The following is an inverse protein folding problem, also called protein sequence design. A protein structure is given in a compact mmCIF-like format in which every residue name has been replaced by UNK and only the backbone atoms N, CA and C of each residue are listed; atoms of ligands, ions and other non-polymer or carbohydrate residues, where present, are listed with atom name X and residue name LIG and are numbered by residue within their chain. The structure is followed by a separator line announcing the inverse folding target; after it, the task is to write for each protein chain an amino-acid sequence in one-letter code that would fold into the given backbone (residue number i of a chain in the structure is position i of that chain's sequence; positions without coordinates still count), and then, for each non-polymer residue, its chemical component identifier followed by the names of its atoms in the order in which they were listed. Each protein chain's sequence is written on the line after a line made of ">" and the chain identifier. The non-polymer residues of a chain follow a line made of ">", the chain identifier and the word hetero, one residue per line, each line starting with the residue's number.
data_IF_776230243286
#
_entry.id   IF_776230243286
#
_cell.length_a   1.000
_cell.length_b   1.000
_cell.length_c   1.000
_cell.angle_alpha   90.00
_cell.angle_beta   90.00
_cell.angle_gamma   90.00
#
_symmetry.space_group_name_H-M   'P 1'
#
loop_
_entity.id
_entity.type
_entity.pdbx_description
1 polymer ?
#
# COMPACT_ATOMS: atom_id res chain seq x y z
N UNK A 1 -12.98 -19.35 -14.24
CA UNK A 1 -12.10 -19.88 -12.94
C UNK A 1 -10.70 -20.21 -12.73
N UNK A 2 -9.64 -19.96 -13.90
CA UNK A 2 -8.45 -19.67 -13.83
C UNK A 2 -8.17 -18.17 -13.31
N UNK A 3 -9.00 -17.36 -13.42
CA UNK A 3 -8.74 -15.83 -13.04
C UNK A 3 -8.53 -15.71 -11.40
N UNK A 4 -9.62 -15.86 -10.94
CA UNK A 4 -9.16 -15.89 -9.99
C UNK A 4 -8.02 -16.98 -8.73
N UNK A 5 -7.68 -17.84 -9.22
CA UNK A 5 -6.45 -18.60 -8.82
C UNK A 5 -5.17 -17.46 -9.10
N UNK A 6 -4.97 -16.72 -10.55
CA UNK A 6 -3.92 -15.95 -10.67
C UNK A 6 -4.16 -14.70 -9.92
N UNK A 7 -4.94 -14.46 -9.31
CA UNK A 7 -4.89 -13.06 -8.08
C UNK A 7 -4.90 -13.63 -6.82
N UNK A 8 -5.32 -14.94 -6.72
CA UNK A 8 -5.05 -15.42 -5.26
C UNK A 8 -3.46 -15.93 -4.89
N UNK A 9 -2.79 -16.68 -6.22
CA UNK A 9 -1.58 -16.85 -6.34
C UNK A 9 -0.56 -15.46 -5.80
N UNK A 10 -0.98 -14.36 -6.63
CA UNK A 10 -0.16 -12.90 -7.02
C UNK A 10 -0.84 -12.83 -5.60
N UNK A 11 -1.66 -12.24 -4.48
CA UNK A 11 -1.54 -11.93 -3.29
C UNK A 11 -1.01 -13.05 -2.45
N UNK A 12 -1.17 -14.49 -2.46
CA UNK A 12 -0.18 -15.33 -1.63
C UNK A 12 1.43 -14.81 -2.06
N UNK A 13 1.65 -14.86 -2.99
CA UNK A 13 3.48 -14.52 -3.22
C UNK A 13 3.69 -13.12 -2.89
N UNK A 14 2.85 -12.27 -2.97
CA UNK A 14 3.22 -10.84 -2.16
C UNK A 14 3.26 -11.29 -0.62
N UNK A 15 2.23 -11.59 -0.33
CA UNK A 15 2.19 -11.45 1.36
C UNK A 15 3.62 -12.32 2.03
N UNK A 16 3.49 -13.55 1.07
CA UNK A 16 4.91 -14.74 1.45
C UNK A 16 6.23 -13.80 1.41
N UNK A 17 6.31 -13.36 0.19
CA UNK A 17 7.85 -12.39 0.45
C UNK A 17 8.28 -11.24 1.64
N UNK A 18 7.08 -10.64 1.47
CA UNK A 18 6.94 -9.57 3.07
C UNK A 18 7.14 -10.20 4.19
N UNK A 19 6.45 -11.95 4.57
CA UNK A 19 6.78 -12.46 5.68
C UNK A 19 8.21 -12.96 5.73
N UNK A 20 8.77 -13.63 5.02
CA UNK A 20 10.11 -13.78 4.57
C UNK A 20 10.91 -12.89 4.89
N UNK A 21 10.75 -11.61 4.24
CA UNK A 21 11.60 -10.25 4.35
C UNK A 21 11.41 -9.92 5.70
N UNK A 22 10.85 -9.74 6.02
CA UNK A 22 10.14 -9.30 7.73
C UNK A 22 10.94 -10.59 8.68
N UNK A 23 10.77 -11.74 8.46
CA UNK A 23 10.97 -12.93 9.56
C UNK A 23 12.33 -12.87 9.54
N UNK A 24 13.21 -12.31 8.20
CA UNK A 24 14.87 -12.56 8.14
C UNK A 24 15.09 -11.26 9.42
N UNK A 25 14.21 -10.08 9.24
CA UNK A 25 14.63 -8.34 9.80
C UNK A 25 14.59 -8.55 11.11
N UNK A 26 13.63 -9.44 11.61
CA UNK A 26 13.17 -9.80 13.01
C UNK A 26 13.82 -10.56 13.71
N UNK A 27 14.24 -11.53 12.72
CA UNK A 27 15.38 -12.35 13.37
C UNK A 27 16.90 -12.16 13.96
N UNK A 28 17.12 -11.00 12.26
CA UNK A 28 18.01 -10.70 13.02
C UNK A 28 18.51 -9.24 13.77
N UNK A 29 17.48 -8.67 13.96
CA UNK A 29 17.29 -7.69 15.66
C UNK A 29 17.18 -8.57 16.31
N UNK A 30 16.35 -9.67 16.55
CA UNK A 30 16.07 -10.45 17.93
C UNK A 30 17.75 -10.90 18.03
N UNK A 31 18.42 -11.60 17.69
CA UNK A 31 20.02 -11.87 17.49
C UNK A 31 20.43 -10.61 17.89
N UNK A 32 20.50 -9.71 17.12
CA UNK A 32 21.14 -8.59 18.03
C UNK A 32 21.30 -7.84 19.13
N UNK A 33 19.37 -8.02 19.17
CA UNK A 33 19.18 -7.93 21.08
C UNK A 33 19.76 -8.50 21.75
N UNK A 34 20.26 -9.80 21.57
CA UNK A 34 20.41 -11.06 22.37
C UNK A 34 21.86 -10.83 22.64
N UNK A 35 22.67 -10.46 21.67
CA UNK A 35 24.27 -10.09 21.98
C UNK A 35 24.59 -8.68 22.58
N UNK A 36 23.78 -8.09 22.54
CA UNK A 36 23.56 -6.69 23.10
C UNK A 36 23.43 -6.83 24.61
N UNK A 37 22.24 -7.52 25.21
CA UNK A 37 22.02 -7.37 26.29
C UNK A 37 23.42 -8.88 26.54
N UNK A 38 23.73 -9.84 26.49
CA UNK A 38 24.85 -10.70 26.59
C UNK A 38 26.04 -9.59 27.42
N UNK A 39 26.51 -9.07 26.35
CA UNK A 39 27.60 -8.13 26.28
C UNK A 39 27.44 -7.20 27.04
N UNK A 40 26.77 -6.25 27.80
CA UNK A 40 26.29 -5.29 28.56
C UNK A 40 26.23 -6.38 30.02
N UNK A 41 25.55 -6.88 29.93
CA UNK A 41 25.54 -7.73 31.36
C UNK A 41 27.20 -8.38 32.07
N UNK A 42 27.85 -9.46 31.15
CA UNK A 42 29.28 -9.28 31.01
C UNK A 42 30.25 -8.44 31.57
N UNK A 43 30.22 -7.40 30.77
CA UNK A 43 30.77 -5.44 30.95
C UNK A 43 30.15 -5.05 32.53
N UNK A 44 29.30 -5.35 33.21
CA UNK A 44 28.45 -4.83 34.30
C UNK A 44 29.03 -5.96 35.64
N UNK A 45 28.83 -7.28 34.75
CA UNK A 45 29.38 -8.47 35.89
C UNK A 45 31.05 -8.01 36.30
N UNK A 46 32.03 -7.94 35.18
CA UNK A 46 33.28 -7.94 35.12
C UNK A 46 33.52 -6.32 36.32
N UNK A 47 32.98 -5.52 36.11
CA UNK A 47 32.71 -4.33 36.98
C UNK A 47 32.76 -3.97 38.07
N UNK A 48 31.59 -5.09 38.23
CA UNK A 48 30.85 -5.24 40.01
C UNK A 48 31.91 -6.41 40.86
N UNK A 49 32.57 -7.16 40.01
CA UNK A 49 33.68 -7.94 40.14
C UNK A 49 35.18 -7.45 40.60
N UNK A 50 35.32 -6.85 39.41
CA UNK A 50 36.36 -5.96 40.21
C UNK A 50 36.45 -5.06 41.21
N UNK A 51 35.49 -4.28 40.97
CA UNK A 51 34.98 -3.10 42.29
C UNK A 51 34.82 -3.79 43.41
N UNK A 52 33.91 -4.96 43.71
CA UNK A 52 34.22 -5.99 45.34
C UNK A 52 35.78 -5.90 45.54
N UNK A 53 36.09 -7.24 44.74
CA UNK A 53 37.61 -8.10 44.96
C UNK A 53 38.43 -6.82 44.79
N UNK A 54 38.57 -5.68 44.73
CA UNK A 54 39.50 -4.32 44.79
C UNK A 54 39.26 -3.77 46.60
N UNK A 55 38.03 -2.89 46.64
CA UNK A 55 38.17 -2.91 48.09
C UNK A 55 38.01 -3.82 48.77
N UNK A 56 38.12 -5.26 48.23
CA UNK A 56 38.29 -6.00 49.67
C UNK A 56 40.02 -6.45 49.59
N UNK A 57 40.75 -6.62 48.33
CA UNK A 57 41.85 -6.71 48.24
C UNK A 57 42.66 -5.48 49.30
N UNK A 58 42.41 -4.09 49.15
CA UNK A 58 42.79 -3.44 49.87
C UNK A 58 42.75 -3.43 51.27
N UNK A 59 41.75 -3.85 51.50
CA UNK A 59 41.12 -3.97 53.12
C UNK A 59 42.01 -5.30 53.93
N UNK A 60 42.20 -6.24 52.90
CA UNK A 60 42.93 -7.38 53.11
C UNK A 60 44.62 -7.05 53.35
N UNK A 61 44.74 -6.41 52.37
CA UNK A 61 46.31 -6.27 52.41
C UNK A 61 47.10 -5.73 53.43
N UNK A 62 46.38 -4.11 53.99
CA UNK A 62 46.61 -3.12 55.16
C UNK A 62 46.68 -4.17 56.47
N UNK A 63 46.05 -5.27 56.58
CA UNK A 63 46.48 -5.96 57.82
C UNK A 63 47.48 -7.23 56.96
N UNK A 64 47.91 -7.59 56.23
CA UNK A 64 48.98 -8.54 56.28
C UNK A 64 50.23 -8.08 56.61
N UNK A 65 51.04 -8.96 57.62
CA UNK A 65 52.24 -8.47 58.56
C UNK A 65 53.60 -9.46 57.77
N UNK A 66 53.38 -10.49 58.25
CA UNK A 66 54.24 -11.66 57.75
C UNK A 66 54.10 -12.16 56.10
N UNK A 67 54.76 -12.96 55.64
CA UNK A 67 53.96 -13.81 54.29
C UNK A 67 53.54 -15.22 54.84
N UNK A 68 52.67 -15.70 54.47
CA UNK A 68 52.67 -16.84 54.48
C UNK A 68 51.76 -17.69 55.71
N UNK A 69 51.84 -16.19 56.76
CA UNK A 69 50.45 -16.33 57.91
C UNK A 69 49.64 -15.30 58.42
N UNK A 70 48.27 -15.92 58.42
CA UNK A 70 47.17 -15.18 58.32
C UNK A 70 47.19 -14.57 59.58
N UNK A 71 47.32 -13.39 59.97
CA UNK A 71 46.76 -12.66 61.55
C UNK A 71 45.47 -12.75 61.71
N UNK A 72 45.01 -13.20 62.95
CA UNK A 72 43.66 -12.77 63.69
C UNK A 72 43.29 -11.79 63.08
N UNK A 73 43.48 -10.22 62.87
CA UNK A 73 43.18 -9.62 62.64
C UNK A 73 42.29 -9.34 60.96
N UNK A 74 42.94 -10.30 60.24
CA UNK A 74 42.99 -10.18 58.67
C UNK A 74 41.22 -11.42 58.81
N UNK A 75 41.74 -12.41 59.34
CA UNK A 75 40.53 -13.60 59.50
C UNK A 75 39.33 -12.43 59.97
N UNK A 76 39.19 -11.63 60.72
CA UNK A 76 37.87 -10.94 61.22
C UNK A 76 37.17 -10.14 60.02
N UNK A 77 38.28 -10.06 58.90
CA UNK A 77 37.82 -9.36 57.94
C UNK A 77 37.18 -9.99 56.94
N UNK A 78 37.17 -11.33 57.04
CA UNK A 78 36.91 -12.71 56.30
C UNK A 78 35.48 -12.72 56.10
N UNK A 79 34.50 -12.35 55.35
CA UNK A 79 33.49 -13.06 55.39
C UNK A 79 32.81 -13.97 56.18
N UNK A 80 32.58 -14.29 58.15
CA UNK A 80 31.86 -15.29 58.95
C UNK A 80 30.53 -16.11 57.97
N UNK A 81 29.88 -17.08 58.08
CA UNK A 81 29.21 -17.49 57.47
C UNK A 81 27.48 -16.55 58.21
N UNK A 82 27.49 -15.95 59.51
CA UNK A 82 26.75 -15.08 60.38
C UNK A 82 27.10 -13.86 60.81
N UNK A 83 27.96 -12.64 59.85
CA UNK A 83 28.12 -11.40 61.03
C UNK A 83 27.65 -10.63 60.04
N UNK A 84 26.66 -9.90 61.18
CA UNK A 84 26.31 -8.07 61.05
C UNK A 84 27.17 -7.36 60.77
N UNK A 85 27.63 -7.31 60.05
CA UNK A 85 28.44 -6.12 59.74
C UNK A 85 28.09 -4.78 58.24
N UNK A 86 27.31 -3.78 58.19
CA UNK A 86 26.48 -3.09 57.42
C UNK A 86 27.53 -2.69 56.42
N UNK A 87 28.66 -2.88 56.41
CA UNK A 87 29.84 -2.50 55.02
C UNK A 87 30.20 -3.98 53.96
N UNK A 88 29.79 -4.84 54.47
CA UNK A 88 29.96 -6.38 53.63
C UNK A 88 28.25 -6.85 53.21
N UNK A 89 27.42 -6.05 53.20
CA UNK A 89 26.18 -6.48 52.93
C UNK A 89 25.95 -7.30 51.52
N UNK A 90 26.85 -6.39 49.99
CA UNK A 90 27.16 -6.97 48.92
C UNK A 90 27.45 -8.13 48.97
N UNK A 91 28.41 -8.91 49.59
CA UNK A 91 29.34 -10.33 49.61
C UNK A 91 28.22 -11.39 49.84
N UNK A 92 27.46 -10.64 50.82
CA UNK A 92 26.30 -11.69 51.53
C UNK A 92 24.99 -11.98 50.43
N UNK A 93 24.66 -11.06 49.30
CA UNK A 93 23.24 -11.25 48.87
C UNK A 93 23.77 -11.37 47.27
N UNK A 94 25.14 -11.25 46.79
CA UNK A 94 25.58 -12.24 45.49
C UNK A 94 26.10 -13.58 45.80
N UNK A 95 25.86 -14.19 45.25
CA UNK A 95 26.61 -15.71 45.13
C UNK A 95 28.50 -15.62 45.17
N UNK A 96 28.98 -14.91 45.86
CA UNK A 96 30.34 -14.96 46.25
C UNK A 96 31.12 -15.59 46.77
N UNK A 97 32.12 -15.50 46.62
CA UNK A 97 33.13 -16.41 47.32
C UNK A 97 34.51 -16.23 46.75
N UNK A 98 35.36 -16.08 48.16
CA UNK A 98 36.61 -15.52 48.11
C UNK A 98 37.42 -16.91 48.92
N UNK A 99 38.95 -16.76 47.96
CA UNK A 99 39.51 -18.03 48.41
C UNK A 99 41.82 -16.99 48.40
N UNK A 100 41.66 -17.24 49.70
CA UNK A 100 43.35 -16.82 49.84
C UNK A 100 44.25 -17.89 49.71
N UNK A 101 45.15 -17.85 48.81
CA UNK A 101 46.64 -18.97 48.27
C UNK A 101 47.62 -18.01 48.51
N UNK A 102 48.05 -19.57 48.96
CA UNK A 102 49.74 -18.75 49.77
C UNK A 102 50.59 -19.24 48.31
N UNK A 103 51.59 -18.52 48.32
CA UNK A 103 53.11 -18.20 47.41
C UNK A 103 52.86 -19.96 46.79
N UNK A 104 52.39 -20.79 46.94
CA UNK A 104 52.04 -22.17 46.79
C UNK A 104 51.45 -22.62 45.96
N UNK A 105 50.06 -22.00 45.57
CA UNK A 105 48.87 -22.45 45.41
C UNK A 105 47.78 -22.86 46.29
N UNK A 106 48.17 -22.57 47.83
CA UNK A 106 47.06 -23.64 49.07
C UNK A 106 46.88 -22.80 48.94
N UNK A 107 45.18 -22.93 49.75
CA UNK A 107 44.23 -22.31 49.95
C UNK A 107 44.94 -22.41 51.35
N UNK A 108 44.98 -21.15 51.82
CA UNK A 108 44.94 -20.66 53.51
C UNK A 108 43.91 -20.45 54.00
N UNK A 109 42.82 -19.88 53.35
CA UNK A 109 41.25 -19.09 53.74
C UNK A 109 40.10 -18.93 52.54
N UNK A 110 39.14 -19.67 52.92
CA UNK A 110 37.89 -19.53 52.23
C UNK A 110 36.88 -18.48 52.94
N UNK A 111 36.23 -17.56 52.13
CA UNK A 111 35.32 -16.79 52.93
C UNK A 111 34.08 -16.64 51.67
N UNK A 112 32.70 -16.48 51.98
CA UNK A 112 31.56 -16.47 51.45
C UNK A 112 31.16 -17.73 51.17
N UNK A 113 30.30 -17.99 49.93
CA UNK A 113 29.39 -19.24 49.66
C UNK A 113 30.78 -20.13 49.02
N UNK A 114 30.97 -21.42 49.83
CA UNK A 114 31.76 -22.24 49.41
C UNK A 114 31.43 -22.83 48.09
N UNK A 115 31.21 -23.30 46.98
CA UNK A 115 31.32 -23.84 45.59
C UNK A 115 31.79 -25.45 46.11
N UNK A 116 30.93 -26.33 45.78
CA UNK A 116 31.21 -28.05 46.47
C UNK A 116 32.17 -28.43 45.01
N UNK A 117 33.57 -28.52 45.00
CA UNK A 117 34.25 -29.38 43.90
C UNK A 117 34.11 -27.96 42.78
N UNK A 118 34.76 -26.96 42.93
CA UNK A 118 35.15 -25.92 41.96
C UNK A 118 36.62 -25.71 42.31
N UNK A 119 37.26 -26.32 40.72
CA UNK A 119 38.72 -26.18 40.93
C UNK A 119 39.66 -25.57 41.82
N UNK A 120 40.82 -25.82 42.02
CA UNK A 120 41.50 -24.42 42.73
C UNK A 120 42.35 -24.79 41.29
N UNK A 121 42.73 -23.29 40.88
CA UNK A 121 43.62 -22.64 39.86
C UNK A 121 44.59 -21.76 40.11
N UNK A 122 45.93 -21.75 39.58
CA UNK A 122 46.97 -20.91 39.80
C UNK A 122 46.37 -19.51 39.86
N UNK A 123 46.93 -18.62 41.08
CA UNK A 123 46.73 -16.99 41.18
C UNK A 123 47.19 -16.39 39.64
N UNK A 124 47.72 -16.80 38.99
CA UNK A 124 48.86 -16.12 38.29
C UNK A 124 47.26 -15.47 36.75
N UNK A 125 46.26 -16.14 36.70
CA UNK A 125 45.74 -15.69 35.66
C UNK A 125 44.72 -15.31 36.15
N UNK A 126 44.43 -13.49 36.06
CA UNK A 126 43.59 -12.38 36.26
C UNK A 126 42.07 -12.83 35.90
N UNK A 127 41.45 -13.18 34.96
CA UNK A 127 40.35 -13.88 34.79
C UNK A 127 40.14 -14.98 34.85
N UNK A 128 38.78 -15.93 34.68
CA UNK A 128 38.63 -17.09 34.68
C UNK A 128 37.18 -17.51 34.37
N UNK A 129 36.76 -18.41 33.59
CA UNK A 129 35.90 -18.76 33.82
C UNK A 129 35.58 -20.70 34.58
N UNK A 130 35.45 -20.83 35.35
CA UNK A 130 35.16 -22.09 36.14
C UNK A 130 33.87 -22.63 36.23
N UNK A 131 34.05 -24.26 36.32
CA UNK A 131 32.76 -25.00 36.65
C UNK A 131 32.88 -25.80 37.84
N UNK A 132 31.70 -26.03 38.76
CA UNK A 132 31.80 -26.78 39.44
C UNK A 132 31.26 -28.53 39.95
N UNK A 133 31.37 -29.00 40.10
CA UNK A 133 31.23 -30.26 39.65
C UNK A 133 29.70 -30.73 39.48
N UNK A 134 28.61 -30.30 40.11
CA UNK A 134 27.37 -30.06 39.36
C UNK A 134 26.99 -28.72 37.58
N UNK A 135 28.36 -28.42 37.70
CA UNK A 135 28.11 -28.07 35.70
C UNK A 135 28.00 -26.51 36.24
N UNK A 136 27.88 -25.73 37.35
CA UNK A 136 27.65 -24.12 37.33
C UNK A 136 28.76 -23.53 37.13
N UNK A 137 28.41 -22.33 36.36
CA UNK A 137 29.24 -21.48 35.88
C UNK A 137 29.50 -20.41 37.01
N UNK A 138 31.13 -20.36 37.15
CA UNK A 138 31.31 -19.37 37.88
C UNK A 138 32.66 -18.52 37.23
N UNK A 139 32.42 -17.24 37.30
CA UNK A 139 33.73 -16.08 37.10
C UNK A 139 34.75 -15.54 38.01
N UNK A 140 35.50 -15.71 37.78
CA UNK A 140 36.42 -15.64 38.72
C UNK A 140 37.46 -14.82 38.56
N UNK A 141 37.94 -13.64 39.17
CA UNK A 141 39.21 -12.75 39.53
C UNK A 141 40.01 -13.08 39.88
N UNK A 142 41.31 -13.08 39.85
CA UNK A 142 42.88 -13.43 40.85
C UNK A 142 43.56 -12.13 40.76
N UNK A 143 43.42 -11.79 42.00
CA UNK A 143 44.35 -10.23 42.49
C UNK A 143 45.60 -11.03 43.05
N UNK A 144 47.20 -10.14 43.22
CA UNK A 144 48.15 -10.50 43.86
C UNK A 144 48.39 -9.91 45.44
N UNK A 145 48.53 -10.38 46.51
CA UNK A 145 48.90 -9.88 47.51
C UNK A 145 49.95 -9.48 48.35
N UNK A 146 50.24 -8.99 48.61
CA UNK A 146 51.52 -7.82 49.07
C UNK A 146 51.42 -7.70 50.91
N UNK A 147 52.43 -8.21 51.30
CA UNK A 147 52.76 -7.72 52.76
C UNK A 147 52.99 -6.08 52.85
N UNK A 148 52.90 -5.13 53.69
CA UNK A 148 53.11 -3.96 54.09
C UNK A 148 54.84 -3.74 53.64
N UNK A 149 55.64 -4.41 54.01
CA UNK A 149 56.69 -4.33 53.09
C UNK A 149 56.89 -4.50 51.82
N UNK A 150 55.69 -4.63 51.12
CA UNK A 150 55.50 -4.87 49.76
C UNK A 150 56.14 -6.46 48.71
N UNK A 151 56.46 -7.53 50.20
CA UNK A 151 56.52 -8.93 49.66
C UNK A 151 55.62 -9.43 48.87
N UNK A 152 55.21 -10.41 47.98
CA UNK A 152 54.27 -10.66 47.18
C UNK A 152 53.85 -11.38 48.86
N UNK A 153 51.97 -11.93 49.56
CA UNK A 153 52.15 -12.66 50.27
C UNK A 153 51.58 -14.33 49.46
N UNK A 154 50.44 -13.52 48.37
CA UNK A 154 50.15 -15.17 47.81
C UNK A 154 49.47 -14.35 46.60
N UNK A 155 47.83 -14.91 46.43
CA UNK A 155 46.92 -14.47 45.36
C UNK A 155 45.30 -14.54 46.25
N UNK A 156 44.97 -13.17 45.80
CA UNK A 156 43.20 -13.46 46.51
C UNK A 156 42.71 -13.60 45.27
N UNK A 157 42.14 -15.18 45.23
CA UNK A 157 40.85 -15.17 43.93
C UNK A 157 39.27 -14.92 44.46
N UNK A 158 38.71 -14.40 44.09
CA UNK A 158 37.07 -13.93 43.97
C UNK A 158 36.54 -14.25 43.22
N UNK A 159 35.46 -15.01 43.18
CA UNK A 159 34.37 -15.43 42.02
C UNK A 159 33.13 -15.56 41.88
N UNK A 160 31.86 -15.05 41.40
CA UNK A 160 30.52 -15.14 41.70
C UNK A 160 30.21 -16.51 40.45
N UNK A 161 28.85 -17.06 41.09
CA UNK A 161 28.06 -18.19 40.64
C UNK A 161 27.20 -17.22 39.40
N UNK A 162 27.48 -17.38 37.79
CA UNK A 162 26.96 -17.33 37.01
C UNK A 162 25.19 -17.45 36.69
N UNK A 163 24.66 -18.69 37.69
CA UNK A 163 23.37 -19.30 37.62
C UNK A 163 22.23 -18.17 37.58
N UNK A 164 22.22 -16.87 38.26
CA UNK A 164 21.42 -15.72 37.91
C UNK A 164 21.61 -15.67 36.31
N UNK A 165 22.53 -14.99 36.07
CA UNK A 165 22.98 -14.63 34.85
C UNK A 165 22.58 -15.75 33.50
N UNK A 166 22.74 -16.96 33.97
CA UNK A 166 22.15 -18.23 32.99
C UNK A 166 20.61 -18.52 33.38
N UNK A 167 20.40 -17.88 34.17
CA UNK A 167 18.62 -18.19 34.32
C UNK A 167 17.72 -16.82 33.60
N UNK A 168 18.81 -15.93 33.60
CA UNK A 168 18.25 -14.66 32.94
C UNK A 168 18.11 -14.83 31.39
N UNK A 169 19.43 -14.93 30.92
CA UNK A 169 19.02 -15.63 29.46
C UNK A 169 18.59 -16.55 28.69
N UNK A 170 18.50 -17.51 29.48
CA UNK A 170 17.12 -18.49 29.28
C UNK A 170 15.80 -18.21 29.35
N UNK A 171 15.46 -17.21 30.42
CA UNK A 171 14.34 -16.19 29.70
C UNK A 171 14.56 -15.62 28.97
N UNK A 172 15.32 -14.77 28.62
CA UNK A 172 15.00 -14.28 27.47
C UNK A 172 15.44 -14.83 26.31
N UNK A 173 16.11 -16.22 26.06
CA UNK A 173 16.38 -17.29 24.72
C UNK A 173 14.55 -17.83 24.67
N UNK A 174 13.87 -18.30 25.80
CA UNK A 174 12.87 -18.87 25.40
C UNK A 174 11.81 -17.68 25.34
N UNK A 175 11.95 -16.52 25.70
CA UNK A 175 10.66 -15.09 24.75
C UNK A 175 10.93 -15.06 23.47
N UNK A 176 12.29 -15.16 22.71
CA UNK A 176 12.62 -14.83 21.97
C UNK A 176 11.93 -16.04 20.94
N UNK A 177 12.24 -17.30 21.21
CA UNK A 177 11.63 -18.30 20.42
C UNK A 177 10.49 -18.49 20.49
N UNK A 178 9.39 -18.07 21.65
CA UNK A 178 8.08 -17.99 21.27
C UNK A 178 7.90 -16.79 20.88
N UNK A 179 8.06 -15.65 20.82
CA UNK A 179 7.81 -14.16 20.33
C UNK A 179 8.25 -14.31 18.72
N UNK A 180 8.77 -14.36 18.28
CA UNK A 180 9.26 -14.09 16.85
C UNK A 180 8.25 -15.17 15.75
N UNK A 181 8.05 -16.54 16.52
CA UNK A 181 6.45 -16.87 15.99
C UNK A 181 5.11 -16.19 15.77
N UNK A 182 5.41 -15.98 16.93
CA UNK A 182 4.00 -15.16 17.23
C UNK A 182 3.61 -13.85 16.45
N UNK A 183 4.78 -13.05 16.41
CA UNK A 183 5.17 -11.83 15.50
C UNK A 183 5.34 -11.91 14.14
N UNK A 184 5.61 -13.40 13.49
CA UNK A 184 5.32 -13.85 12.20
C UNK A 184 3.98 -13.86 11.68
N UNK A 185 3.19 -14.81 12.87
CA UNK A 185 2.02 -15.18 12.44
C UNK A 185 0.91 -13.79 12.19
N UNK A 186 1.45 -12.84 13.00
CA UNK A 186 0.80 -11.72 12.92
C UNK A 186 1.45 -10.61 12.08
N UNK A 187 2.30 -10.87 11.71
CA UNK A 187 2.86 -10.02 10.28
C UNK A 187 2.51 -10.48 9.05
N UNK A 188 2.15 -11.43 9.14
CA UNK A 188 1.75 -12.92 7.92
C UNK A 188 -0.08 -12.29 7.70
N UNK A 189 -0.68 -12.16 8.55
CA UNK A 189 -2.05 -12.17 8.32
C UNK A 189 -2.21 -9.92 8.11
N UNK A 190 -1.49 -9.50 8.71
CA UNK A 190 -1.37 -7.99 8.77
C UNK A 190 -0.99 -7.52 7.15
N UNK A 191 -0.10 -8.52 6.43
CA UNK A 191 0.37 -8.82 4.96
C UNK A 191 -0.81 -9.03 4.00
N UNK A 192 -1.34 -10.27 4.45
CA UNK A 192 -2.40 -10.52 3.62
C UNK A 192 -3.42 -9.92 3.32
N UNK A 193 -4.06 -9.11 4.92
CA UNK A 193 -4.84 -7.97 4.67
C UNK A 193 -4.48 -6.83 3.73
N UNK A 194 -3.25 -6.32 3.94
CA UNK A 194 -2.62 -5.28 3.28
C UNK A 194 -2.69 -5.55 1.66
N UNK A 195 -2.58 -7.03 1.50
CA UNK A 195 -2.61 -7.32 0.17
C UNK A 195 -3.78 -7.28 -0.57
N UNK A 196 -4.58 -7.72 -0.13
CA UNK A 196 -5.76 -7.74 -0.47
C UNK A 196 -6.10 -6.37 -0.32
N UNK A 197 -6.01 -5.06 0.42
CA UNK A 197 -6.65 -3.49 -0.06
C UNK A 197 -5.69 -3.43 -1.57
N UNK A 198 -4.49 -3.52 -1.34
CA UNK A 198 -3.97 -3.27 -2.53
C UNK A 198 -4.13 -3.74 -4.13
N UNK A 199 -4.82 -4.88 -4.04
CA UNK A 199 -5.40 -5.55 -5.15
C UNK A 199 -6.63 -4.98 -5.57
N UNK A 200 -7.16 -4.67 -4.74
CA UNK A 200 -8.76 -3.97 -5.10
C UNK A 200 -8.69 -3.38 -6.13
N UNK A 201 -8.34 -2.28 -6.24
CA UNK A 201 -8.57 -0.84 -7.35
C UNK A 201 -7.77 -1.81 -8.76
N UNK A 202 -6.69 -2.40 -8.52
CA UNK A 202 -5.89 -3.30 -9.58
C UNK A 202 -7.06 -4.15 -10.49
N UNK A 203 -7.88 -5.19 -9.81
CA UNK A 203 -8.84 -6.20 -9.76
C UNK A 203 -9.97 -5.67 -10.51
N UNK A 204 -10.47 -4.34 -10.33
CA UNK A 204 -11.67 -3.12 -10.61
C UNK A 204 -10.83 -2.71 -12.15
N UNK A 205 -9.65 -2.16 -12.61
CA UNK A 205 -9.64 -1.96 -13.58
C UNK A 205 -9.63 -2.83 -14.47
N UNK A 206 -8.80 -3.89 -13.77
CA UNK A 206 -8.50 -5.10 -14.90
C UNK A 206 -9.88 -5.27 -15.65
N UNK A 207 -10.85 -5.97 -14.51
CA UNK A 207 -11.90 -5.98 -15.43
C UNK A 207 -13.01 -5.08 -15.83
N UNK A 208 -12.27 -3.37 -15.83
CA UNK A 208 -13.11 -2.80 -16.70
C UNK A 208 -12.62 -2.54 -17.75
N UNK A 209 -11.18 -3.05 -18.29
CA UNK A 209 -10.14 -2.90 -19.40
C UNK A 209 -10.88 -4.35 -20.17
N UNK A 210 -11.12 -5.42 -19.49
CA UNK A 210 -11.22 -6.84 -19.99
C UNK A 210 -13.03 -6.86 -20.83
N UNK A 211 -13.46 -6.37 -19.92
CA UNK A 211 -15.02 -5.84 -20.43
C UNK A 211 -15.23 -4.93 -21.72
N UNK A 212 -14.30 -3.72 -21.28
CA UNK A 212 -14.68 -2.52 -22.69
C UNK A 212 -13.96 -3.22 -23.63
N UNK A 213 -12.64 -3.96 -23.75
CA UNK A 213 -12.02 -4.99 -24.59
C UNK A 213 -13.15 -5.88 -25.44
N UNK A 214 -14.05 -6.81 -24.75
CA UNK A 214 -15.07 -7.30 -25.24
C UNK A 214 -16.14 -6.74 -25.96
N UNK A 215 -17.01 -5.88 -25.18
CA UNK A 215 -17.53 -4.89 -25.33
C UNK A 215 -17.11 -3.95 -26.99
N UNK A 216 -15.86 -3.80 -27.00
CA UNK A 216 -15.53 -2.62 -28.07
C UNK A 216 -15.49 -4.37 -29.70
N UNK A 217 -15.10 -5.35 -29.01
CA UNK A 217 -14.72 -6.34 -30.19
C UNK A 217 -15.90 -6.99 -30.94
N UNK A 218 -17.24 -6.90 -30.26
CA UNK A 218 -18.87 -7.34 -30.23
C UNK A 218 -19.50 -6.11 -31.48
N UNK A 219 -19.03 -4.60 -30.60
CA UNK A 219 -19.69 -3.61 -31.40
C UNK A 219 -18.80 -3.12 -32.50
N UNK A 220 -17.61 -3.50 -32.84
CA UNK A 220 -16.89 -3.92 -34.43
C UNK A 220 -17.48 -4.98 -35.04
N UNK A 221 -17.51 -6.06 -34.54
CA UNK A 221 -18.31 -7.33 -35.53
C UNK A 221 -19.57 -6.63 -35.88
N UNK A 222 -20.46 -6.71 -35.45
CA UNK A 222 -21.46 -5.87 -36.24
C UNK A 222 -21.49 -5.52 -37.46
N UNK A 223 -21.42 -4.24 -37.65
CA UNK A 223 -21.04 -3.24 -38.65
C UNK A 223 -20.18 -3.90 -39.59
N UNK A 224 -18.87 -4.98 -39.35
CA UNK A 224 -18.60 -5.34 -39.89
C UNK A 224 -19.10 -6.62 -41.02
N UNK A 225 -19.88 -7.76 -40.17
CA UNK A 225 -20.51 -8.40 -40.68
C UNK A 225 -21.49 -7.92 -41.79
N UNK A 226 -21.99 -7.06 -41.41
CA UNK A 226 -22.89 -6.32 -42.22
C UNK A 226 -22.58 -5.98 -43.48
N UNK A 227 -21.06 -5.52 -43.46
CA UNK A 227 -20.62 -5.12 -44.64
C UNK A 227 -20.27 -6.05 -45.47
N UNK A 228 -19.38 -7.06 -44.36
CA UNK A 228 -18.92 -8.17 -45.36
C UNK A 228 -20.50 -9.30 -46.01
N UNK A 229 -21.90 -9.43 -45.10
CA UNK A 229 -23.19 -10.17 -46.01
C UNK A 229 -23.18 -9.37 -47.36
N UNK A 230 -23.44 -7.80 -47.44
CA UNK A 230 -23.83 -6.56 -47.93
C UNK A 230 -22.63 -7.10 -49.71
N UNK A 231 -21.81 -7.30 -49.56
CA UNK A 231 -20.54 -7.50 -50.50
C UNK A 231 -20.88 -8.92 -50.79
N UNK A 232 -20.45 -10.14 -49.85
CA UNK A 232 -20.94 -11.28 -50.61
C UNK A 232 -22.40 -11.58 -51.36
N UNK A 233 -23.54 -10.89 -50.79
CA UNK A 233 -24.85 -10.97 -51.17
C UNK A 233 -24.65 -10.03 -53.10
N UNK A 234 -23.97 -9.01 -52.90
CA UNK A 234 -23.74 -8.47 -54.09
C UNK A 234 -22.50 -9.17 -55.12
N UNK A 235 -21.49 -10.41 -55.11
CA UNK A 235 -21.02 -10.97 -55.63
C UNK A 235 -21.69 -12.74 -56.29
N UNK A 236 -22.83 -12.55 -55.63
CA UNK A 236 -23.61 -14.02 -55.72
C UNK A 236 -24.70 -13.69 -56.99
N UNK A 237 -24.77 -11.85 -57.16
CA UNK A 237 -25.93 -11.35 -58.20
C UNK A 237 -25.13 -12.03 -59.51
N UNK A 238 -25.75 -12.52 -60.76
CA UNK A 238 -25.47 -12.58 -62.16
C UNK A 238 -25.32 -11.25 -63.09
N UNK A 239 -26.38 -10.14 -62.47
CA UNK A 239 -26.48 -8.87 -63.09
C UNK A 239 -27.11 -8.10 -62.13
N UNK A 240 -26.44 -6.97 -62.11
CA UNK A 240 -26.40 -5.58 -60.62
C UNK A 240 -26.89 -4.47 -61.74
N UNK A 241 -28.06 -3.67 -61.73
CA UNK A 241 -28.27 -2.79 -62.18
C UNK A 241 -27.80 -1.09 -61.88
N UNK A 242 -27.65 -0.58 -62.01
CA UNK A 242 -26.90 1.14 -61.53
C UNK A 242 -27.76 1.58 -60.08
N UNK A 243 -28.89 1.21 -60.30
CA UNK A 243 -29.23 1.71 -58.88
C UNK A 243 -29.31 1.04 -57.48
N UNK A 244 -28.99 -0.69 -57.75
CA UNK A 244 -29.08 -1.59 -57.01
C UNK A 244 -27.55 -1.49 -56.55
N UNK A 245 -26.63 -1.11 -57.15
CA UNK A 245 -25.12 -0.73 -57.13
C UNK A 245 -24.86 0.03 -56.04
N UNK A 246 -25.51 1.19 -56.35
CA UNK A 246 -25.62 2.45 -55.65
C UNK A 246 -26.00 2.04 -53.92
N UNK A 247 -27.28 1.48 -54.09
CA UNK A 247 -27.48 1.26 -53.11
C UNK A 247 -26.89 0.32 -52.04
N UNK A 248 -25.79 -0.64 -52.66
CA UNK A 248 -24.85 -1.64 -51.88
C UNK A 248 -24.05 -1.13 -51.54
N UNK A 249 -23.41 0.68 -52.67
CA UNK A 249 -22.30 0.88 -52.34
C UNK A 249 -22.81 2.30 -51.38
N UNK A 250 -23.83 2.48 -50.71
CA UNK A 250 -23.87 3.19 -50.16
C UNK A 250 -24.30 3.16 -48.51
N UNK A 251 -24.98 1.33 -48.95
CA UNK A 251 -24.97 0.83 -47.75
C UNK A 251 -23.59 0.00 -46.50
N UNK A 252 -22.55 -0.04 -47.87
CA UNK A 252 -21.07 -0.17 -47.75
C UNK A 252 -20.71 0.91 -46.89
N UNK A 253 -20.93 2.27 -47.61
CA UNK A 253 -20.35 3.57 -47.29
C UNK A 253 -20.63 3.82 -45.74
N UNK A 254 -21.89 3.31 -45.38
CA UNK A 254 -22.48 3.66 -43.91
C UNK A 254 -21.84 2.64 -42.85
N UNK A 255 -21.83 1.30 -43.48
CA UNK A 255 -20.84 0.57 -42.22
C UNK A 255 -19.79 1.29 -41.93
N UNK A 256 -18.97 1.67 -42.95
CA UNK A 256 -17.48 1.56 -42.67
C UNK A 256 -17.50 3.16 -42.27
N UNK A 257 -17.96 3.94 -42.59
CA UNK A 257 -18.36 5.65 -41.73
C UNK A 257 -18.89 5.30 -40.04
N UNK A 258 -19.56 4.23 -39.76
CA UNK A 258 -19.88 3.55 -38.46
C UNK A 258 -18.66 3.38 -37.62
N UNK A 259 -18.26 2.65 -38.42
CA UNK A 259 -17.00 2.17 -38.02
C UNK A 259 -16.09 2.48 -37.63
N UNK A 260 -15.35 3.77 -38.33
CA UNK A 260 -14.86 5.05 -38.55
C UNK A 260 -15.23 5.30 -36.94
N UNK A 261 -16.12 6.27 -36.84
CA UNK A 261 -17.05 6.69 -36.00
C UNK A 261 -16.25 5.46 -34.26
N UNK A 262 -16.73 4.69 -34.85
CA UNK A 262 -16.70 3.55 -33.48
C UNK A 262 -15.22 3.76 -33.05
N UNK A 263 -14.44 3.26 -34.13
CA UNK A 263 -12.59 3.37 -33.88
C UNK A 263 -11.87 4.60 -33.15
N UNK A 264 -12.73 5.81 -33.79
CA UNK A 264 -12.30 7.03 -33.12
C UNK A 264 -13.07 7.51 -32.00
N UNK A 265 -13.97 6.93 -31.28
CA UNK A 265 -14.32 7.37 -30.50
C UNK A 265 -13.98 5.94 -29.23
N UNK A 266 -13.43 4.98 -29.25
CA UNK A 266 -12.70 4.08 -28.20
C UNK A 266 -11.25 4.77 -28.03
N UNK A 267 -10.60 5.11 -29.62
CA UNK A 267 -9.05 6.07 -29.34
C UNK A 267 -9.15 7.45 -28.60
N UNK A 268 -10.18 7.99 -28.33
CA UNK A 268 -10.93 8.87 -27.66
C UNK A 268 -10.45 9.00 -26.06
N UNK A 269 -11.63 7.43 -25.96
CA UNK A 269 -11.52 7.27 -24.48
C UNK A 269 -10.33 6.64 -23.84
N UNK A 270 -9.77 5.99 -24.73
CA UNK A 270 -8.50 4.96 -24.29
C UNK A 270 -7.43 6.39 -24.06
N UNK A 271 -7.46 7.49 -24.85
CA UNK A 271 -6.51 8.73 -24.43
C UNK A 271 -6.80 9.29 -23.14
N UNK A 272 -8.19 9.73 -22.66
CA UNK A 272 -8.51 10.29 -21.93
C UNK A 272 -8.34 9.68 -20.85
N UNK A 273 -8.54 7.96 -20.54
CA UNK A 273 -8.29 7.51 -19.71
C UNK A 273 -7.02 7.14 -18.85
N UNK A 274 -5.59 7.82 -19.56
CA UNK A 274 -4.72 7.94 -19.36
C UNK A 274 -3.96 9.06 -18.14
N UNK A 275 -5.23 9.76 -18.19
CA UNK A 275 -4.80 11.91 -17.41
C UNK A 275 -3.32 12.23 -17.99
N UNK A 276 -3.12 11.82 -19.04
CA UNK A 276 -1.61 12.43 -19.81
C UNK A 276 -2.02 13.18 -20.75
N UNK A 277 -3.29 13.74 -21.14
CA UNK A 277 -3.67 14.74 -22.03
C UNK A 277 -3.11 15.99 -21.35
N UNK A 278 -2.13 16.69 -21.79
CA UNK A 278 -1.98 17.93 -21.82
C UNK A 278 -2.17 18.30 -23.19
N UNK A 279 -3.35 18.75 -23.16
CA UNK A 279 -4.66 19.59 -23.91
C UNK A 279 -4.25 20.89 -24.15
N UNK A 280 -3.54 21.13 -25.32
CA UNK A 280 -3.05 22.58 -25.60
C UNK A 280 -4.17 23.20 -25.08
N UNK A 281 -4.46 23.83 -23.92
CA UNK A 281 -5.58 24.30 -23.44
C UNK A 281 -5.82 26.15 -24.36
N UNK A 282 -6.85 26.22 -25.02
CA UNK A 282 -7.35 27.75 -25.46
C UNK A 282 -8.61 28.29 -25.34
N UNK A 283 -8.82 29.47 -25.50
CA UNK A 283 -9.88 30.11 -25.52
C UNK A 283 -10.95 30.04 -26.16
N UNK A 284 -12.02 28.77 -26.27
CA UNK A 284 -12.98 28.73 -26.12
C UNK A 284 -14.54 29.61 -26.57
N UNK A 285 -15.00 30.17 -27.43
CA UNK A 285 -16.11 30.62 -26.98
C UNK A 285 -17.54 29.79 -27.16
N UNK A 286 -18.03 29.50 -25.84
CA UNK A 286 -18.87 28.84 -26.04
C UNK A 286 -20.45 28.34 -27.27
N UNK A 287 -20.63 30.59 -27.21
CA UNK A 287 -21.48 31.18 -27.61
C UNK A 287 -21.90 30.75 -29.30
N UNK A 288 -20.84 30.94 -29.73
CA UNK A 288 -20.11 30.19 -31.32
C UNK A 288 -20.44 28.78 -31.22
N UNK A 289 -19.62 28.02 -30.26
CA UNK A 289 -19.91 26.45 -30.41
C UNK A 289 -21.16 26.26 -30.28
N UNK A 290 -22.27 26.70 -29.69
CA UNK A 290 -23.61 26.76 -29.57
C UNK A 290 -24.36 26.57 -30.56
N UNK A 291 -24.52 27.57 -31.31
CA UNK A 291 -24.92 28.00 -32.08
C UNK A 291 -24.86 27.08 -33.75
N UNK A 292 -23.26 27.31 -33.77
CA UNK A 292 -22.70 26.32 -34.90
C UNK A 292 -23.45 24.88 -34.74
N UNK A 293 -23.70 24.12 -33.46
CA UNK A 293 -24.25 23.58 -33.26
C UNK A 293 -25.69 23.23 -33.80
N UNK A 294 -26.23 24.05 -33.30
CA UNK A 294 -27.74 24.29 -33.88
C UNK A 294 -28.19 24.24 -35.09
N UNK A 295 -27.35 25.10 -35.59
CA UNK A 295 -27.49 25.21 -37.44
C UNK A 295 -27.06 23.68 -37.91
N UNK A 296 -25.69 23.18 -37.72
CA UNK A 296 -25.51 21.86 -37.93
C UNK A 296 -26.37 20.70 -38.08
N UNK A 297 -26.79 20.82 -36.37
CA UNK A 297 -28.17 19.61 -36.37
C UNK A 297 -29.34 19.83 -36.56
N UNK A 298 -29.50 21.41 -37.10
CA UNK A 298 -30.97 21.88 -37.65
C UNK A 298 -31.80 20.34 -38.88
N UNK A 299 -30.61 19.95 -39.40
CA UNK A 299 -31.17 19.00 -41.12
C UNK A 299 -31.87 17.58 -39.71
N UNK A 300 -31.18 17.52 -39.28
CA UNK A 300 -30.99 16.32 -38.44
C UNK A 300 -32.32 16.33 -37.22
N UNK A 301 -32.86 17.50 -36.72
CA UNK A 301 -33.82 17.11 -36.11
C UNK A 301 -35.30 17.73 -36.94
N UNK A 302 -34.87 18.48 -38.60
CA UNK A 302 -36.13 18.06 -39.38
C UNK A 302 -36.55 16.70 -39.47
N UNK A 303 -35.53 15.96 -39.87
CA UNK A 303 -35.77 14.64 -40.55
C UNK A 303 -35.94 13.58 -39.17
N UNK A 304 -36.08 14.09 -38.12
CA UNK A 304 -36.91 13.53 -36.47
C UNK A 304 -37.88 14.11 -36.46
N UNK A 305 -38.56 15.31 -37.10
CA UNK A 305 -39.41 16.11 -36.58
C UNK A 305 -39.58 16.67 -35.05
N UNK A 306 -38.56 16.80 -34.40
CA UNK A 306 -38.12 17.44 -33.63
C UNK A 306 -38.33 19.08 -33.65
N UNK A 307 -38.24 20.01 -32.35
CA UNK A 307 -37.77 21.39 -32.54
C UNK A 307 -36.46 21.83 -31.95
N UNK A 308 -35.81 22.18 -32.68
CA UNK A 308 -34.47 21.88 -32.08
C UNK A 308 -34.32 23.98 -31.51
N UNK A 309 -34.01 24.30 -30.51
CA UNK A 309 -33.86 25.74 -30.56
C UNK A 309 -32.78 26.09 -29.12
N UNK A 310 -31.85 27.06 -29.51
CA UNK A 310 -30.76 27.96 -28.17
C UNK A 310 -31.33 29.14 -27.53
N UNK A 311 -31.18 29.00 -26.67
CA UNK A 311 -31.61 30.34 -25.57
C UNK A 311 -30.34 30.49 -24.78
N UNK A 312 -29.53 31.51 -25.50
CA UNK A 312 -28.52 32.47 -24.87
C UNK A 312 -28.96 33.41 -23.95
N UNK A 313 -28.61 33.38 -22.73
CA UNK A 313 -28.98 34.13 -21.29
C UNK A 313 -28.38 35.70 -21.04
N UNK A 314 -27.23 35.16 -21.47
CA UNK A 314 -26.31 36.33 -21.07
C UNK A 314 -26.04 37.05 -22.31
N UNK A 315 -25.80 38.35 -22.34
CA UNK A 315 -25.51 39.24 -23.19
C UNK A 315 -24.05 39.14 -23.80
N UNK A 316 -23.01 38.45 -22.88
CA UNK A 316 -22.04 38.83 -23.08
C UNK A 316 -21.29 37.45 -23.52
N UNK A 317 -20.16 36.91 -24.62
CA UNK A 317 -19.45 36.22 -24.63
C UNK A 317 -19.11 34.87 -23.66
N UNK A 318 -19.09 33.81 -23.27
CA UNK A 318 -19.27 33.42 -22.53
C UNK A 318 -17.55 32.15 -23.21
N UNK A 319 -16.53 32.23 -22.30
CA UNK A 319 -15.59 31.42 -22.69
C UNK A 319 -15.43 30.60 -21.51
N UNK A 320 -14.74 29.62 -22.09
CA UNK A 320 -14.11 28.25 -21.25
C UNK A 320 -12.76 27.74 -21.59
N UNK A 321 -11.50 27.27 -20.98
CA UNK A 321 -10.13 26.90 -21.34
C UNK A 321 -10.29 25.62 -21.41
N UNK A 322 -10.40 24.75 -22.77
CA UNK A 322 -10.39 23.68 -23.10
C UNK A 322 -9.49 23.34 -24.50
N UNK A 323 -9.91 22.42 -25.24
CA UNK A 323 -9.89 22.20 -26.61
C UNK A 323 -11.40 22.42 -27.46
N UNK A 324 -11.42 23.31 -28.32
CA UNK A 324 -12.81 23.38 -29.17
C UNK A 324 -13.49 22.29 -29.73
N UNK A 325 -12.78 21.39 -30.42
CA UNK A 325 -13.42 20.45 -30.96
C UNK A 325 -13.90 19.46 -30.30
N UNK A 326 -13.75 19.22 -28.71
CA UNK A 326 -13.96 17.98 -27.59
C UNK A 326 -14.75 19.02 -26.90
N UNK A 327 -15.04 20.37 -26.43
CA UNK A 327 -16.32 21.02 -26.08
C UNK A 327 -17.20 20.66 -27.01
N UNK A 328 -17.15 20.96 -28.75
CA UNK A 328 -18.06 20.56 -28.91
C UNK A 328 -18.85 19.45 -29.34
N UNK A 329 -17.93 18.36 -29.56
CA UNK A 329 -18.38 17.11 -29.18
C UNK A 329 -19.17 16.57 -27.93
N UNK A 330 -18.60 17.53 -26.75
CA UNK A 330 -19.58 16.84 -25.85
C UNK A 330 -21.05 17.55 -26.11
N UNK A 331 -21.27 18.62 -26.73
CA UNK A 331 -22.58 19.16 -26.26
C UNK A 331 -23.28 18.48 -28.08
N UNK A 332 -22.50 18.57 -28.52
CA UNK A 332 -23.04 17.58 -29.55
C UNK A 332 -23.72 15.96 -29.38
N UNK A 333 -23.01 15.41 -28.65
CA UNK A 333 -23.64 14.41 -28.25
C UNK A 333 -24.85 14.31 -27.17
N UNK A 334 -24.68 15.15 -26.77
CA UNK A 334 -26.02 15.51 -25.59
C UNK A 334 -27.21 15.94 -26.73
N UNK A 335 -27.43 17.02 -27.62
CA UNK A 335 -28.17 17.62 -28.45
C UNK A 335 -28.70 16.09 -29.45
N UNK A 336 -27.76 15.04 -29.82
CA UNK A 336 -27.95 14.09 -31.13
C UNK A 336 -28.78 13.33 -30.16
N UNK A 337 -28.53 13.18 -28.45
CA UNK A 337 -29.20 12.31 -28.18
C UNK A 337 -30.82 12.96 -27.44
N UNK A 338 -30.52 14.15 -27.42
CA UNK A 338 -32.48 14.99 -27.77
C UNK A 338 -33.08 14.59 -28.59
N UNK A 339 -32.48 14.90 -29.68
CA UNK A 339 -32.97 14.54 -30.72
C UNK A 339 -33.54 13.22 -31.33
N UNK A 340 -32.96 12.36 -31.17
CA UNK A 340 -32.91 10.62 -31.50
C UNK A 340 -34.07 10.11 -30.27
N UNK A 341 -33.88 10.59 -28.63
CA UNK A 341 -34.81 10.23 -28.30
C UNK A 341 -36.44 10.94 -27.64
N UNK A 342 -35.85 11.87 -28.59
CA UNK A 342 -37.93 12.76 -28.26
C UNK A 342 -38.46 12.60 -29.47
N UNK A 343 -39.75 12.10 -29.30
CA UNK A 343 -40.74 11.35 -29.94
C UNK A 343 -41.38 12.40 -31.13
N UNK A 344 -41.77 12.46 -31.97
CA UNK A 344 -42.03 13.39 -33.40
C UNK A 344 -42.64 14.45 -32.74
N UNK A 345 -42.94 15.61 -32.93
CA UNK A 345 -43.84 16.81 -32.66
C UNK A 345 -42.75 17.13 -31.02
N UNK A 346 -42.12 16.67 -30.48
CA UNK A 346 -41.19 17.12 -29.31
C UNK A 346 -40.38 18.34 -29.54
N UNK A 347 -39.58 18.62 -28.67
CA UNK A 347 -38.63 19.62 -28.36
C UNK A 347 -36.88 19.34 -27.77
N UNK A 348 -36.57 20.08 -28.23
CA UNK A 348 -34.99 20.05 -27.73
C UNK A 348 -34.23 21.30 -27.68
N UNK A 349 -33.95 21.77 -26.44
CA UNK A 349 -33.50 22.85 -26.13
C UNK A 349 -32.61 23.33 -25.59
N UNK A 350 -31.63 23.77 -26.01
CA UNK A 350 -30.06 24.42 -25.60
C UNK A 350 -29.96 25.32 -24.88
N UNK A 351 -29.86 25.40 -23.56
CA UNK A 351 -29.49 26.76 -23.01
C UNK A 351 -28.51 27.03 -22.45
N UNK A 352 -27.87 28.65 -22.80
CA UNK A 352 -26.47 28.68 -22.12
C UNK A 352 -26.67 29.60 -21.29
N UNK A 353 -25.62 29.58 -20.60
CA UNK A 353 -26.05 30.76 -19.02
C UNK A 353 -24.79 30.78 -18.02
N UNK A 354 -24.76 31.68 -17.34
CA UNK A 354 -23.62 31.19 -16.47
C UNK A 354 -24.27 31.58 -15.00
N UNK A 355 -23.52 30.93 -13.96
CA UNK A 355 -22.79 31.64 -12.85
C UNK A 355 -21.85 32.08 -12.50
N UNK A 356 -21.26 32.54 -11.41
CA UNK A 356 -20.14 33.69 -11.00
C UNK A 356 -18.97 32.75 -11.27
N UNK A 357 -18.35 31.43 -11.51
CA UNK A 357 -17.56 30.48 -11.44
C UNK A 357 -17.69 30.01 -12.58
N UNK A 358 -18.58 29.47 -13.70
CA UNK A 358 -18.79 28.53 -14.69
C UNK A 358 -19.52 28.92 -15.64
N UNK A 359 -19.78 28.26 -16.64
CA UNK A 359 -20.45 28.16 -17.67
C UNK A 359 -21.35 26.97 -17.48
N UNK A 360 -22.65 27.18 -17.63
CA UNK A 360 -24.11 26.53 -17.57
C UNK A 360 -24.25 26.28 -18.77
N UNK A 361 -24.58 24.91 -19.35
CA UNK A 361 -24.84 24.52 -21.00
C UNK A 361 -26.18 23.42 -20.35
N UNK A 362 -27.28 23.53 -20.42
CA UNK A 362 -28.23 22.60 -20.37
C UNK A 362 -29.13 22.52 -21.66
N UNK A 363 -28.89 20.81 -22.03
CA UNK A 363 -29.64 19.85 -22.65
C UNK A 363 -31.14 19.65 -22.19
N UNK A 364 -32.26 20.24 -22.96
CA UNK A 364 -33.28 20.09 -22.43
C UNK A 364 -34.00 19.23 -23.37
N UNK A 365 -35.04 17.89 -23.21
CA UNK A 365 -35.74 17.38 -23.89
C UNK A 365 -37.18 16.90 -23.77
N UNK A 366 -37.54 16.78 -24.33
CA UNK A 366 -39.38 16.63 -24.32
C UNK A 366 -39.28 15.22 -24.53
N UNK A 367 -38.37 14.36 -24.47
CA UNK A 367 -38.44 12.73 -24.68
C UNK A 367 -38.93 11.91 -23.56
N UNK A 368 -38.72 10.55 -24.39
CA UNK A 368 -39.14 9.12 -23.36
C UNK A 368 -38.56 9.17 -21.97
N UNK A 369 -37.56 10.24 -21.40
CA UNK A 369 -36.80 10.75 -20.14
C UNK A 369 -36.23 8.91 -19.64
N UNK A 370 -35.90 8.97 -18.64
CA UNK A 370 -34.68 7.85 -18.07
C UNK A 370 -35.62 7.73 -16.81
N UNK A 371 -35.29 6.33 -16.24
CA UNK A 371 -35.69 5.47 -14.90
C UNK A 371 -34.87 6.07 -14.06
N UNK A 372 -34.81 6.43 -13.06
CA UNK A 372 -34.07 6.59 -11.70
C UNK A 372 -33.13 5.74 -11.51
N UNK A 373 -33.24 4.47 -11.84
CA UNK A 373 -32.52 3.22 -11.86
C UNK A 373 -31.46 3.13 -12.65
N UNK A 374 -31.84 3.83 -13.82
CA UNK A 374 -30.70 4.10 -14.96
C UNK A 374 -30.34 5.68 -15.26
N UNK A 375 -30.34 6.41 -14.16
CA UNK A 375 -29.82 7.70 -14.82
C UNK A 375 -28.23 7.54 -14.41
N UNK A 376 -28.01 7.01 -13.02
CA UNK A 376 -26.18 6.43 -12.75
C UNK A 376 -25.44 5.89 -13.93
N UNK A 377 -26.27 4.76 -14.77
CA UNK A 377 -25.52 3.59 -15.73
C UNK A 377 -25.62 4.38 -17.26
N UNK A 378 -26.38 5.45 -17.71
CA UNK A 378 -26.37 5.83 -18.87
C UNK A 378 -24.58 6.86 -19.14
N UNK A 379 -24.21 6.56 -18.04
CA UNK A 379 -22.50 6.91 -18.55
C UNK A 379 -21.36 6.30 -18.98
N UNK A 380 -22.04 5.03 -18.37
CA UNK A 380 -20.91 3.80 -18.18
C UNK A 380 -21.14 3.61 -20.28
N UNK A 381 -19.93 3.31 -20.02
CA UNK A 381 -19.40 2.85 -21.72
C UNK A 381 -20.27 1.80 -22.14
N UNK A 382 -20.73 1.73 -23.83
CA UNK A 382 -21.94 0.65 -23.98
C UNK A 382 -23.07 0.48 -23.53
N UNK A 383 -23.26 1.37 -22.56
CA UNK A 383 -24.72 0.97 -22.16
C UNK A 383 -25.54 1.92 -22.25
N UNK A 384 -27.00 0.84 -23.03
CA UNK A 384 -28.20 1.19 -23.63
C UNK A 384 -29.36 0.65 -22.87
N UNK A 385 -30.49 1.49 -22.33
CA UNK A 385 -31.39 1.02 -21.80
C UNK A 385 -32.31 0.57 -22.14
N UNK A 386 -32.71 0.21 -23.37
CA UNK A 386 -33.11 -0.60 -24.08
C UNK A 386 -32.43 -0.98 -25.63
N UNK A 387 -32.08 -2.57 -25.77
CA UNK A 387 -31.25 -3.22 -26.19
C UNK A 387 -31.73 -3.98 -27.69
N UNK A 388 -33.17 -3.38 -27.75
CA UNK A 388 -33.87 -4.06 -29.13
C UNK A 388 -34.53 -3.31 -29.71
N UNK A 389 -34.75 -1.72 -29.27
CA UNK A 389 -35.56 -1.16 -30.18
C UNK A 389 -34.73 -0.10 -30.84
N UNK A 390 -33.11 0.29 -30.25
CA UNK A 390 -31.84 0.91 -30.44
C UNK A 390 -31.05 0.37 -31.65
N UNK A 391 -31.48 -0.83 -31.91
CA UNK A 391 -30.62 -1.71 -33.36
C UNK A 391 -30.81 -0.60 -34.25
N UNK A 392 -31.94 -0.08 -34.34
CA UNK A 392 -32.67 0.68 -35.59
C UNK A 392 -31.87 2.31 -35.64
N UNK A 393 -31.74 2.97 -34.31
CA UNK A 393 -31.20 4.17 -34.12
C UNK A 393 -29.78 4.12 -34.27
N UNK A 394 -28.60 2.96 -34.58
CA UNK A 394 -27.69 3.05 -35.01
C UNK A 394 -26.50 3.50 -33.79
N UNK A 395 -27.23 3.79 -32.45
CA UNK A 395 -25.75 4.47 -31.39
C UNK A 395 -25.09 3.11 -31.23
N UNK A 396 -23.61 3.38 -30.84
CA UNK A 396 -22.75 2.61 -29.86
C UNK A 396 -22.69 2.82 -28.02
N UNK A 397 -23.83 3.17 -27.62
CA UNK A 397 -23.84 3.66 -26.43
C UNK A 397 -22.25 4.46 -25.89
N UNK A 398 -21.74 4.92 -26.70
CA UNK A 398 -20.55 6.05 -26.49
C UNK A 398 -20.19 7.54 -26.06
N UNK A 399 -21.67 7.32 -26.76
CA UNK A 399 -21.76 9.29 -26.60
C UNK A 399 -22.14 9.53 -25.33
N UNK A 400 -22.66 9.57 -24.43
CA UNK A 400 -22.55 10.15 -23.13
C UNK A 400 -21.32 9.78 -21.50
N UNK A 401 -20.63 8.35 -22.40
CA UNK A 401 -19.37 8.03 -21.60
C UNK A 401 -18.34 8.83 -22.44
N UNK A 402 -18.50 9.50 -23.22
CA UNK A 402 -17.05 10.33 -23.82
C UNK A 402 -17.57 11.73 -23.68
N UNK A 403 -18.61 12.23 -23.68
CA UNK A 403 -19.50 13.69 -22.79
C UNK A 403 -18.79 13.66 -21.63
N UNK A 404 -19.30 12.50 -20.68
CA UNK A 404 -18.41 12.57 -19.50
C UNK A 404 -17.26 12.97 -19.31
N UNK A 405 -16.20 12.52 -20.08
CA UNK A 405 -14.75 12.20 -20.09
C UNK A 405 -14.10 13.56 -20.51
N UNK A 406 -14.68 13.92 -21.67
CA UNK A 406 -14.53 15.37 -22.20
C UNK A 406 -15.11 16.36 -20.84
N UNK A 407 -15.84 16.51 -20.33
CA UNK A 407 -16.25 17.50 -18.90
C UNK A 407 -15.23 17.29 -17.51
N UNK A 408 -14.72 16.09 -17.61
CA UNK A 408 -13.91 15.91 -16.65
C UNK A 408 -12.74 15.93 -17.04
N UNK A 409 -12.19 16.04 -17.93
CA UNK A 409 -10.74 16.67 -18.81
C UNK A 409 -10.77 18.51 -18.72
N UNK A 410 -11.82 18.51 -18.79
CA UNK A 410 -12.13 19.98 -18.64
C UNK A 410 -12.38 20.86 -17.24
N UNK A 411 -11.94 19.73 -16.25
CA UNK A 411 -12.50 19.91 -14.26
C UNK A 411 -13.63 20.51 -14.51
N UNK A 412 -15.22 20.11 -16.05
CA UNK A 412 -16.35 20.23 -15.36
C UNK A 412 -16.98 18.97 -14.68
N UNK A 413 -18.33 19.72 -14.68
CA UNK A 413 -19.20 18.29 -14.39
C UNK A 413 -20.53 18.48 -15.40
N UNK A 414 -20.54 17.19 -15.15
CA UNK A 414 -21.88 16.80 -16.49
C UNK A 414 -23.08 15.78 -14.94
N UNK A 415 -24.59 16.47 -15.36
CA UNK A 415 -25.52 15.63 -14.34
C UNK A 415 -26.64 15.72 -15.52
N UNK A 416 -27.43 14.74 -14.45
CA UNK A 416 -29.28 14.74 -15.50
C UNK A 416 -30.25 14.89 -14.39
N UNK A 417 -30.86 15.14 -14.59
CA UNK A 417 -32.07 15.43 -14.49
C UNK A 417 -33.14 14.51 -15.11
N UNK A 418 -33.90 13.52 -14.71
CA UNK A 418 -35.46 12.74 -15.81
C UNK A 418 -36.19 12.01 -15.47
N UNK A 419 -37.80 12.29 -15.88
CA UNK A 419 -38.28 11.30 -15.39
C UNK A 419 -38.76 10.59 -16.54
N UNK A 420 -39.44 9.38 -16.52
CA UNK A 420 -40.11 8.35 -17.60
C UNK A 420 -41.27 9.58 -18.09
N UNK A 421 -40.68 9.28 -19.14
CA UNK A 421 -42.44 10.17 -20.09
C UNK A 421 -42.74 11.44 -20.07
N UNK A 422 -41.61 12.32 -19.33
CA UNK A 422 -41.42 13.71 -19.53
C UNK A 422 -40.34 14.67 -19.94
N UNK A 423 -39.09 13.31 -20.37
CA UNK A 423 -37.67 14.22 -20.78
C UNK A 423 -36.95 14.46 -20.27
N UNK A 424 -35.90 14.71 -20.26
CA UNK A 424 -34.49 14.75 -19.57
C UNK A 424 -34.05 16.52 -19.80
N UNK A 425 -32.87 16.85 -18.76
CA UNK A 425 -32.42 17.82 -18.69
C UNK A 425 -30.85 17.61 -18.46
N UNK A 426 -30.08 17.66 -19.04
CA UNK A 426 -28.61 16.93 -19.04
C UNK A 426 -27.88 18.65 -18.70
N UNK A 427 -27.27 18.85 -17.93
CA UNK A 427 -26.57 19.99 -17.69
C UNK A 427 -25.02 19.82 -17.77
N UNK A 428 -24.37 20.44 -18.50
CA UNK A 428 -22.71 20.65 -18.34
C UNK A 428 -22.29 22.12 -17.34
N UNK A 429 -21.40 21.81 -16.41
CA UNK A 429 -20.51 22.83 -15.60
C UNK A 429 -18.89 23.08 -16.69
N UNK A 430 -18.80 24.08 -16.86
CA UNK A 430 -17.46 24.05 -17.37
C UNK A 430 -17.00 25.57 -16.70
N UNK A 431 -15.78 25.51 -15.58
CA UNK A 431 -15.25 26.66 -15.11
C UNK A 431 -15.05 28.49 -16.25
N UNK A 432 -15.46 29.00 -16.16
CA UNK A 432 -14.92 30.16 -16.89
C UNK A 432 -13.90 30.87 -16.97
N UNK A 433 -13.59 31.54 -17.58
CA UNK A 433 -11.83 32.64 -17.51
C UNK A 433 -12.70 33.50 -17.53
#
# INVERSE_FOLDING_TARGET
>A
MNQHKLFTQTRLRLAGWYAVVMGFILSLCGLGVYEAIVHAHWQTLDRELEAVAGTLHDSIENELKQPERLEPSARQLLPEREAKRHILGAVHHGNYYVRLLDRAGRVVATAGFEPKGLPVTPGEIAWQNLKDASGNRYHQISLELHTRDHQIWGHMQMGRSLQDVDRYLANVRLALFLGLPVAMILVGGASWWLSGLAMLPIYKSYRQVEQFTADAAHELRTPLAAAQATVESALLMSYLDDKEARDILTTIQRQNQRLTTLVTDLLLLARMDRQVVSVKQERCCLNDIVNDLVEELAALAIAYKVDLKSEVRKKQPLYALGHEDQIYRLISNLIVNGIQYTPIGGQVKVILDSDRYHAIIQVQDSGIGIAPHEQKRIFDRFYRVNSDRSRSTGGSGLGLAIARAIVQAHKGSLSVQSELGKGSTFTILLPLI
#
